data_IF_540441816405
#
_entry.id   IF_540441816405
#
_cell.length_a   1.000
_cell.length_b   1.000
_cell.length_c   1.000
_cell.angle_alpha   90.00
_cell.angle_beta   90.00
_cell.angle_gamma   90.00
#
_symmetry.space_group_name_H-M   'P 1'
#
loop_
_entity.id
_entity.type
_entity.pdbx_description
1 polymer ?
#
# COMPACT_ATOMS: atom_id res chain seq x y z
N UNK A 1 -88.55 33.79 -8.09
CA UNK A 1 -87.26 32.54 -7.56
C UNK A 1 -85.97 32.89 -8.04
N UNK A 2 -84.65 33.58 -7.56
CA UNK A 2 -83.94 32.76 -6.85
C UNK A 2 -83.35 31.29 -7.09
N UNK A 3 -82.03 31.73 -7.54
CA UNK A 3 -81.03 30.55 -7.22
C UNK A 3 -79.69 31.23 -7.74
N UNK A 4 -78.53 31.55 -6.34
CA UNK A 4 -77.57 31.66 -6.68
C UNK A 4 -76.59 30.85 -7.06
N UNK A 5 -75.11 30.68 -7.43
CA UNK A 5 -73.77 30.08 -6.98
C UNK A 5 -72.96 31.20 -7.93
N UNK A 6 -72.20 31.50 -6.88
CA UNK A 6 -70.64 31.33 -7.02
C UNK A 6 -70.01 30.59 -6.31
N UNK A 7 -68.57 30.39 -6.16
CA UNK A 7 -67.62 30.63 -7.12
C UNK A 7 -66.46 29.60 -7.82
N UNK A 8 -65.13 29.85 -8.18
CA UNK A 8 -63.55 29.27 -7.58
C UNK A 8 -63.23 27.86 -9.05
N UNK A 9 -61.70 28.66 -8.43
CA UNK A 9 -60.72 28.07 -9.35
C UNK A 9 -59.97 28.86 -11.03
N UNK A 10 -58.99 28.74 -10.98
CA UNK A 10 -57.75 28.92 -9.87
C UNK A 10 -56.71 29.07 -10.41
N UNK A 11 -55.89 30.29 -9.87
CA UNK A 11 -54.76 31.19 -10.68
C UNK A 11 -53.62 30.19 -10.06
N UNK A 12 -52.81 29.79 -11.07
CA UNK A 12 -51.75 28.59 -10.66
C UNK A 12 -50.23 29.45 -11.13
N UNK A 13 -49.71 29.99 -9.82
CA UNK A 13 -48.22 30.49 -9.95
C UNK A 13 -47.12 29.46 -10.31
N UNK A 14 -46.74 29.74 -11.20
CA UNK A 14 -45.56 29.22 -11.79
C UNK A 14 -44.13 29.20 -11.24
N UNK A 15 -43.89 28.30 -10.47
CA UNK A 15 -42.63 28.81 -10.00
C UNK A 15 -41.91 27.73 -10.50
N UNK A 16 -40.67 28.39 -11.24
CA UNK A 16 -39.79 27.88 -11.93
C UNK A 16 -38.58 27.46 -11.46
N UNK A 17 -38.26 26.07 -11.48
CA UNK A 17 -36.95 25.51 -10.65
C UNK A 17 -36.19 25.66 -11.75
N UNK A 18 -35.13 26.60 -11.46
CA UNK A 18 -33.66 26.58 -11.51
C UNK A 18 -33.12 25.30 -11.15
N UNK A 19 -32.81 24.35 -12.33
CA UNK A 19 -32.07 23.29 -11.62
C UNK A 19 -30.69 23.35 -12.42
N UNK A 20 -29.78 23.76 -11.31
CA UNK A 20 -28.21 23.95 -11.65
C UNK A 20 -27.73 22.47 -11.80
N UNK A 21 -27.74 22.02 -12.88
CA UNK A 21 -26.78 20.80 -12.76
C UNK A 21 -25.45 20.90 -12.36
N UNK A 22 -25.26 20.65 -11.10
CA UNK A 22 -24.01 20.24 -11.29
C UNK A 22 -23.49 18.75 -12.05
N UNK A 23 -22.01 19.40 -12.59
CA UNK A 23 -21.30 18.57 -13.08
C UNK A 23 -20.45 17.87 -12.64
N UNK A 24 -20.69 16.91 -12.27
CA UNK A 24 -19.90 15.63 -11.58
C UNK A 24 -18.98 15.40 -12.54
N UNK A 25 -17.35 16.23 -12.31
CA UNK A 25 -16.29 15.36 -13.23
C UNK A 25 -16.08 14.44 -12.52
N UNK A 26 -16.36 13.36 -13.33
CA UNK A 26 -15.77 11.68 -13.20
C UNK A 26 -14.45 11.83 -13.13
N UNK A 27 -13.88 11.64 -12.18
CA UNK A 27 -12.32 12.00 -12.13
C UNK A 27 -11.68 10.18 -12.08
N UNK A 28 -10.81 10.18 -13.03
CA UNK A 28 -10.38 9.49 -13.67
C UNK A 28 -9.73 8.43 -12.24
N UNK A 29 -10.14 7.28 -12.21
CA UNK A 29 -9.69 6.53 -11.08
C UNK A 29 -9.23 5.04 -11.35
N UNK A 30 -7.65 5.13 -11.04
CA UNK A 30 -7.16 3.77 -11.23
C UNK A 30 -8.20 2.55 -11.17
N UNK A 31 -7.70 2.01 -12.46
CA UNK A 31 -8.41 0.27 -12.40
C UNK A 31 -7.53 -0.96 -11.26
N UNK A 32 -8.21 -1.99 -11.12
CA UNK A 32 -7.40 -2.79 -10.64
C UNK A 32 -7.91 -4.60 -10.99
N UNK A 33 -6.72 -5.28 -11.29
CA UNK A 33 -7.70 -6.99 -11.45
C UNK A 33 -6.72 -7.77 -10.49
N UNK A 34 -7.75 -9.22 -9.99
CA UNK A 34 -7.07 -9.64 -9.36
C UNK A 34 -7.01 -11.47 -9.72
N UNK A 35 -5.58 -12.06 -9.50
CA UNK A 35 -5.64 -13.19 -9.61
C UNK A 35 -5.45 -14.22 -8.36
N UNK A 36 -6.30 -14.82 -8.29
CA UNK A 36 -6.62 -15.97 -6.22
C UNK A 36 -5.89 -16.84 -6.94
N UNK A 37 -4.55 -17.34 -6.46
CA UNK A 37 -3.36 -18.29 -6.38
C UNK A 37 -3.50 -19.43 -4.90
N UNK A 38 -2.99 -20.59 -5.15
CA UNK A 38 -2.76 -21.60 -3.70
C UNK A 38 -1.60 -21.51 -4.05
N UNK A 39 -0.52 -21.46 -2.76
CA UNK A 39 1.15 -22.03 -2.54
C UNK A 39 1.55 -22.72 -2.78
N UNK A 40 2.08 -23.42 -3.52
CA UNK A 40 3.29 -24.66 -3.40
C UNK A 40 4.39 -23.93 -3.61
N UNK A 41 5.08 -25.56 -2.54
CA UNK A 41 6.45 -25.22 -2.44
C UNK A 41 6.96 -24.38 -2.18
N UNK A 42 7.05 -23.52 -0.77
CA UNK A 42 7.14 -22.09 0.33
C UNK A 42 8.28 -22.75 1.04
N UNK A 43 9.42 -22.11 0.48
CA UNK A 43 10.75 -21.66 1.59
C UNK A 43 10.27 -20.31 2.74
N UNK A 44 9.35 -20.03 2.53
CA UNK A 44 9.10 -18.81 3.32
C UNK A 44 8.54 -19.89 4.67
N UNK A 45 8.69 -19.38 5.94
CA UNK A 45 8.32 -19.49 7.18
C UNK A 45 6.82 -18.96 7.89
N UNK A 46 6.45 -17.80 6.74
CA UNK A 46 4.94 -17.18 6.87
C UNK A 46 4.09 -17.51 6.12
N UNK A 47 4.68 -18.14 4.82
CA UNK A 47 3.31 -18.66 3.94
C UNK A 47 4.08 -20.19 3.86
N UNK A 48 3.05 -20.52 4.21
CA UNK A 48 2.59 -22.13 4.15
C UNK A 48 2.00 -22.96 2.93
N UNK A 49 2.43 -24.08 2.43
CA UNK A 49 1.84 -24.54 1.40
C UNK A 49 0.25 -25.09 1.64
N UNK A 50 -0.71 -24.58 0.83
CA UNK A 50 -1.89 -24.94 0.17
C UNK A 50 -2.80 -24.24 1.20
N UNK A 51 -1.82 -22.93 1.94
CA UNK A 51 -2.52 -21.20 1.67
C UNK A 51 -2.78 -20.89 0.33
N UNK A 52 -4.24 -19.67 0.79
CA UNK A 52 -4.66 -18.67 -0.48
C UNK A 52 -2.91 -18.00 -0.70
N UNK A 53 -3.44 -16.96 -1.55
CA UNK A 53 -2.86 -16.02 -2.11
C UNK A 53 -3.62 -15.29 -3.14
N UNK A 54 -3.10 -13.93 -3.10
CA UNK A 54 -3.70 -12.80 -4.25
C UNK A 54 -2.53 -11.86 -4.66
N UNK A 55 -2.79 -11.51 -5.76
CA UNK A 55 -2.09 -10.70 -6.61
C UNK A 55 -3.24 -9.82 -7.30
N UNK A 56 -2.87 -8.20 -6.49
CA UNK A 56 -3.40 -7.25 -7.21
C UNK A 56 -2.57 -6.56 -7.96
N UNK A 57 -3.12 -6.30 -9.64
CA UNK A 57 -2.26 -5.49 -10.47
C UNK A 57 -3.16 -3.89 -10.64
N UNK A 58 -2.91 -2.89 -10.20
CA UNK A 58 -3.30 -1.82 -10.45
C UNK A 58 -2.66 -0.82 -11.55
N UNK A 59 -3.57 0.03 -12.17
CA UNK A 59 -3.03 -0.05 -13.58
C UNK A 59 -4.14 1.67 -13.60
N UNK A 60 -3.26 3.36 -14.60
CA UNK A 60 -4.19 4.01 -14.50
C UNK A 60 -3.60 4.68 -15.84
N UNK A 61 -4.63 5.00 -16.85
CA UNK A 61 -4.28 5.53 -18.05
C UNK A 61 -4.80 6.69 -18.36
N UNK A 62 -5.70 7.48 -17.20
CA UNK A 62 -6.35 8.60 -16.75
C UNK A 62 -7.87 8.07 -17.60
N UNK A 63 -8.29 7.08 -17.86
CA UNK A 63 -10.06 6.60 -18.35
C UNK A 63 -10.71 6.68 -17.11
N UNK A 64 -12.06 7.19 -17.76
CA UNK A 64 -13.14 7.35 -16.63
C UNK A 64 -13.83 6.01 -16.38
N UNK A 65 -13.53 5.09 -17.69
CA UNK A 65 -14.38 3.88 -17.65
C UNK A 65 -13.65 2.83 -17.93
N UNK A 66 -13.86 1.46 -17.45
CA UNK A 66 -13.55 0.52 -18.23
C UNK A 66 -13.37 -0.26 -19.46
N UNK A 67 -14.81 0.26 -20.00
CA UNK A 67 -14.98 -0.30 -21.44
C UNK A 67 -14.20 0.57 -22.45
N UNK A 68 -13.52 -0.70 -23.30
CA UNK A 68 -13.16 -0.21 -24.68
C UNK A 68 -11.42 0.28 -24.00
N UNK A 69 -10.83 0.10 -23.10
CA UNK A 69 -9.79 0.57 -22.39
C UNK A 69 -8.65 -0.62 -22.78
N UNK A 70 -7.46 0.23 -23.09
CA UNK A 70 -5.66 -0.26 -22.91
C UNK A 70 -4.71 -0.30 -21.95
N UNK A 71 -3.95 -0.85 -21.06
CA UNK A 71 -3.46 -0.35 -20.77
C UNK A 71 -2.03 -1.35 -20.12
N UNK A 72 -0.77 -1.02 -20.92
CA UNK A 72 0.62 -1.39 -21.81
C UNK A 72 1.61 -1.41 -20.06
N UNK A 73 2.54 -1.54 -20.50
CA UNK A 73 3.65 -1.56 -18.77
C UNK A 73 3.65 -0.08 -18.02
N UNK A 74 3.36 0.83 -19.35
CA UNK A 74 3.69 2.03 -18.79
C UNK A 74 2.54 2.74 -17.66
N UNK A 75 1.45 2.03 -18.30
CA UNK A 75 -0.03 2.42 -17.07
C UNK A 75 0.23 1.26 -15.92
N UNK A 76 0.93 0.47 -15.60
CA UNK A 76 1.08 0.01 -14.52
C UNK A 76 1.77 1.06 -13.10
N UNK A 77 1.01 1.55 -12.34
CA UNK A 77 0.70 2.14 -11.21
C UNK A 77 1.85 0.95 -9.59
N UNK A 78 1.03 -0.14 -9.30
CA UNK A 78 1.11 -1.21 -8.79
C UNK A 78 0.88 -2.41 -8.34
N UNK A 79 1.79 -3.05 -7.82
CA UNK A 79 1.58 -4.82 -7.63
C UNK A 79 1.49 -5.15 -5.81
N UNK A 80 0.37 -5.60 -5.26
CA UNK A 80 0.16 -5.66 -4.33
C UNK A 80 -0.08 -7.49 -4.35
N UNK A 81 1.01 -8.08 -3.31
CA UNK A 81 0.90 -9.39 -2.98
C UNK A 81 0.43 -9.61 -1.79
N UNK A 82 -1.12 -10.45 -1.80
CA UNK A 82 -1.52 -10.99 -0.31
C UNK A 82 -1.23 -11.86 0.50
N UNK A 83 -0.14 -12.74 0.77
CA UNK A 83 -0.23 -14.00 0.77
C UNK A 83 -0.67 -14.28 2.44
N UNK A 84 -0.68 -15.73 2.31
CA UNK A 84 -1.31 -16.67 3.72
C UNK A 84 -2.40 -16.17 4.01
N UNK A 85 -3.34 -17.52 4.56
CA UNK A 85 -4.83 -17.14 5.16
C UNK A 85 -4.86 -15.99 6.05
N UNK A 86 -4.31 -15.59 6.41
CA UNK A 86 -4.44 -13.86 7.37
C UNK A 86 -4.15 -13.33 7.03
N UNK A 87 -4.15 -13.20 5.85
CA UNK A 87 -3.79 -11.68 4.86
C UNK A 87 -2.32 -10.79 5.37
N UNK A 88 -1.39 -11.31 6.68
CA UNK A 88 -0.89 -10.40 7.33
C UNK A 88 0.17 -10.40 6.65
N UNK A 89 0.69 -11.31 5.95
CA UNK A 89 2.16 -11.55 4.84
C UNK A 89 1.65 -10.78 3.40
N UNK A 90 2.13 -9.64 3.02
CA UNK A 90 2.05 -8.81 2.27
C UNK A 90 3.62 -8.28 1.25
N UNK A 91 3.55 -8.10 0.15
CA UNK A 91 4.27 -7.04 -0.32
C UNK A 91 4.09 -6.39 -1.27
N UNK A 92 4.49 -5.04 -1.11
CA UNK A 92 3.67 -3.86 -2.42
C UNK A 92 5.26 -3.42 -2.89
N UNK A 93 4.76 -3.21 -4.28
CA UNK A 93 5.76 -2.57 -5.29
C UNK A 93 4.79 -1.42 -6.20
N UNK A 94 5.65 -0.09 -6.01
CA UNK A 94 5.30 0.57 -6.95
C UNK A 94 6.02 0.32 -8.27
N UNK A 95 5.32 0.18 -9.24
CA UNK A 95 5.54 -0.22 -10.45
C UNK A 95 5.64 0.99 -11.47
N UNK A 96 5.39 2.25 -10.95
CA UNK A 96 5.66 3.41 -11.68
C UNK A 96 7.50 4.47 -11.30
N UNK A 97 7.64 3.55 -10.56
CA UNK A 97 9.04 3.60 -9.67
C UNK A 97 9.91 2.72 -10.14
N UNK A 98 9.49 1.71 -10.55
CA UNK A 98 10.27 0.45 -11.44
C UNK A 98 10.25 -0.08 -12.67
N UNK A 99 9.92 1.03 -13.69
CA UNK A 99 9.67 0.54 -15.03
C UNK A 99 11.21 0.11 -15.38
N UNK A 100 12.30 0.67 -14.85
CA UNK A 100 13.28 -0.06 -15.58
C UNK A 100 14.00 -1.28 -15.11
N UNK A 101 13.25 -2.39 -14.19
CA UNK A 101 13.19 -3.36 -13.69
C UNK A 101 11.95 -4.28 -14.15
N UNK A 102 11.07 -3.55 -14.72
CA UNK A 102 9.64 -4.17 -14.72
C UNK A 102 9.99 -4.98 -16.36
N UNK A 103 9.46 -5.65 -16.53
CA UNK A 103 9.72 -6.82 -18.16
C UNK A 103 8.22 -6.87 -18.21
N UNK A 104 7.56 -6.75 -19.51
CA UNK A 104 5.93 -7.10 -19.59
C UNK A 104 6.07 -7.33 -21.11
N UNK A 105 5.19 -8.56 -21.07
CA UNK A 105 4.78 -8.82 -22.67
C UNK A 105 3.31 -8.85 -22.78
N UNK A 106 2.92 -8.09 -23.99
CA UNK A 106 1.59 -8.16 -23.75
C UNK A 106 0.80 -6.77 -23.51
N UNK A 107 -0.49 -6.53 -23.17
CA UNK A 107 -1.33 -5.54 -22.40
C UNK A 107 -2.82 -6.16 -21.85
N UNK A 108 -3.40 -5.47 -21.01
CA UNK A 108 -4.32 -5.21 -20.38
C UNK A 108 -5.52 -4.52 -21.18
N UNK A 109 -6.60 -5.35 -21.77
CA UNK A 109 -7.57 -4.57 -22.61
C UNK A 109 -8.64 -4.84 -22.55
N UNK A 110 -10.16 -4.05 -22.20
CA UNK A 110 -11.02 -4.71 -22.45
C UNK A 110 -12.65 -4.51 -23.53
N UNK A 111 -13.16 -5.10 -23.12
CA UNK A 111 -14.59 -4.93 -24.85
C UNK A 111 -15.08 -3.66 -23.83
N UNK A 112 -16.45 -3.70 -24.55
CA UNK A 112 -17.53 -2.52 -24.84
C UNK A 112 -18.15 -2.78 -23.22
N UNK A 113 -17.79 -3.70 -22.32
CA UNK A 113 -18.74 -3.84 -21.28
C UNK A 113 -18.22 -3.27 -20.36
N UNK A 114 -16.86 -3.48 -20.34
CA UNK A 114 -15.93 -2.98 -19.52
C UNK A 114 -15.10 -4.64 -18.72
N UNK A 115 -15.23 -5.43 -19.53
CA UNK A 115 -15.37 -7.10 -18.95
C UNK A 115 -13.19 -7.06 -19.63
N UNK A 116 -13.04 -8.10 -18.39
CA UNK A 116 -11.55 -7.94 -19.19
C UNK A 116 -11.49 -8.79 -20.58
N UNK A 117 -10.67 -8.58 -21.60
CA UNK A 117 -10.79 -9.20 -23.13
C UNK A 117 -9.15 -9.54 -23.41
N UNK A 118 -7.91 -9.13 -22.75
CA UNK A 118 -6.47 -9.45 -22.49
C UNK A 118 -5.98 -9.14 -21.42
N UNK A 119 -5.13 -10.17 -20.63
CA UNK A 119 -4.66 -10.02 -20.16
C UNK A 119 -2.56 -9.84 -20.79
N UNK A 120 -1.89 -9.40 -20.35
CA UNK A 120 -0.52 -9.52 -20.08
C UNK A 120 0.13 -10.83 -20.33
N UNK A 121 0.82 -11.66 -21.58
CA UNK A 121 1.40 -12.68 -21.33
C UNK A 121 2.40 -13.45 -20.84
N UNK A 122 3.54 -12.20 -20.14
CA UNK A 122 3.89 -11.90 -18.78
C UNK A 122 4.14 -10.58 -18.26
N UNK A 123 4.34 -10.87 -17.32
CA UNK A 123 4.65 -9.62 -16.33
C UNK A 123 6.12 -9.86 -15.13
N UNK A 124 7.05 -9.39 -15.26
CA UNK A 124 8.74 -9.88 -14.32
C UNK A 124 9.20 -8.76 -13.91
N UNK A 125 9.37 -8.46 -12.50
CA UNK A 125 9.96 -7.42 -11.66
C UNK A 125 11.57 -8.10 -10.88
N UNK A 126 12.66 -7.70 -11.75
CA UNK A 126 13.97 -8.57 -11.43
C UNK A 126 14.46 -7.48 -10.46
N UNK A 127 14.54 -7.29 -9.10
CA UNK A 127 15.88 -6.51 -8.57
C UNK A 127 15.32 -4.86 -8.26
N UNK A 128 14.18 -5.25 -7.97
CA UNK A 128 13.40 -3.69 -7.41
C UNK A 128 14.25 -3.00 -6.63
N UNK A 129 15.03 -1.63 -6.85
CA UNK A 129 15.32 -0.83 -5.69
C UNK A 129 14.40 -0.36 -4.59
N UNK A 130 15.59 -0.28 -3.66
CA UNK A 130 15.04 -0.39 -1.92
C UNK A 130 14.35 0.92 -2.25
N UNK A 131 13.14 1.16 -1.49
CA UNK A 131 12.66 2.27 -1.20
C UNK A 131 11.49 2.09 -2.58
N UNK A 132 10.76 1.56 -3.15
CA UNK A 132 10.23 1.16 -4.59
C UNK A 132 9.29 -0.15 -3.80
N UNK A 133 9.33 -0.52 -2.62
CA UNK A 133 8.78 -1.55 -2.28
C UNK A 133 8.35 -1.36 -0.51
N UNK A 134 7.41 -2.09 0.14
CA UNK A 134 7.42 -2.50 1.22
C UNK A 134 6.61 -3.65 1.67
N UNK A 135 6.88 -3.66 2.54
CA UNK A 135 6.59 -5.40 3.18
C UNK A 135 5.62 -5.23 4.79
N UNK A 136 5.10 -6.15 4.76
CA UNK A 136 4.23 -6.92 5.97
C UNK A 136 4.54 -7.69 6.51
N UNK A 137 4.61 -8.45 8.13
CA UNK A 137 4.40 -10.18 8.26
C UNK A 137 5.90 -10.52 8.23
N UNK A 138 6.79 -9.83 6.71
CA UNK A 138 8.27 -10.73 6.82
C UNK A 138 9.11 -10.07 6.31
N UNK A 139 10.33 -10.17 6.34
CA UNK A 139 11.42 -9.02 5.64
C UNK A 139 12.41 -10.14 5.35
N UNK A 140 12.10 -9.36 3.57
CA UNK A 140 12.57 -10.01 2.39
C UNK A 140 14.23 -10.13 2.70
N UNK A 141 14.83 -10.55 1.73
CA UNK A 141 16.65 -11.03 1.78
C UNK A 141 16.47 -10.89 -0.08
N UNK A 142 17.07 -9.35 -0.38
CA UNK A 142 17.55 -9.06 -1.55
C UNK A 142 18.74 -10.07 -2.12
N UNK A 143 18.70 -10.49 -3.65
CA UNK A 143 17.84 -10.37 -4.49
C UNK A 143 15.97 -10.27 -4.24
N UNK A 144 15.41 -9.77 -4.33
CA UNK A 144 13.63 -9.66 -4.69
C UNK A 144 13.21 -9.97 -6.19
N UNK A 145 12.85 -11.22 -6.34
CA UNK A 145 12.13 -10.89 -7.86
C UNK A 145 10.38 -11.93 -7.52
N UNK A 146 10.00 -11.46 -8.88
CA UNK A 146 8.38 -12.11 -8.87
C UNK A 146 8.10 -12.05 -10.35
N UNK A 147 7.17 -13.12 -10.28
CA UNK A 147 6.82 -13.45 -12.01
C UNK A 147 5.57 -13.59 -11.97
N UNK A 148 4.74 -13.40 -13.07
CA UNK A 148 3.20 -13.26 -13.62
C UNK A 148 3.49 -13.79 -15.49
N UNK A 149 3.60 -15.32 -15.34
CA UNK A 149 4.06 -15.52 -16.31
C UNK A 149 3.41 -17.52 -16.50
N UNK A 150 3.02 -17.79 -16.12
CA UNK A 150 2.65 -19.09 -15.81
C UNK A 150 3.55 -20.06 -15.74
N UNK A 151 5.09 -20.23 -15.73
CA UNK A 151 6.17 -21.29 -15.87
C UNK A 151 7.10 -21.43 -14.98
N UNK A 152 7.18 -20.34 -13.65
CA UNK A 152 8.07 -20.55 -12.67
C UNK A 152 7.46 -20.41 -11.51
N UNK A 153 8.27 -20.75 -10.19
CA UNK A 153 7.73 -19.83 -8.64
C UNK A 153 7.57 -18.58 -8.98
N UNK A 154 6.56 -18.05 -8.03
CA UNK A 154 5.95 -16.81 -7.96
C UNK A 154 6.67 -15.82 -7.50
N UNK A 155 7.52 -15.90 -6.47
CA UNK A 155 7.78 -14.80 -5.82
C UNK A 155 9.25 -15.24 -5.48
N UNK A 156 10.68 -14.81 -5.40
CA UNK A 156 11.87 -14.85 -4.68
C UNK A 156 12.20 -14.30 -3.69
N UNK A 157 13.33 -14.63 -2.81
CA UNK A 157 14.04 -13.61 -2.15
C UNK A 157 15.04 -14.20 -1.36
N UNK A 158 16.15 -13.99 -2.56
CA UNK A 158 17.73 -15.03 -2.17
C UNK A 158 17.47 -15.82 -2.54
N UNK A 159 17.85 -17.00 -1.29
CA UNK A 159 17.55 -18.36 -1.48
C UNK A 159 15.86 -18.87 -1.56
N UNK A 160 15.04 -18.15 -0.91
CA UNK A 160 13.74 -18.47 -0.59
C UNK A 160 12.86 -18.09 -1.80
N UNK A 161 11.69 -18.64 -2.24
CA UNK A 161 10.58 -18.91 -3.23
C UNK A 161 9.12 -19.72 -2.66
N UNK A 162 8.24 -19.14 -3.21
CA UNK A 162 6.87 -20.03 -3.42
C UNK A 162 6.34 -19.98 -4.76
N UNK A 163 5.73 -21.22 -4.96
CA UNK A 163 5.29 -21.10 -6.28
C UNK A 163 3.73 -21.20 -6.26
N UNK A 164 2.85 -21.16 -7.16
CA UNK A 164 1.42 -21.53 -7.15
C UNK A 164 1.23 -23.25 -7.48
N UNK A 165 -0.32 -23.52 -7.00
CA UNK A 165 -0.37 -24.72 -7.52
C UNK A 165 -0.08 -25.33 -9.05
N UNK A 166 -1.03 -24.26 -9.80
CA UNK A 166 -1.24 -24.49 -11.13
C UNK A 166 0.23 -24.31 -12.42
N UNK A 167 1.40 -24.27 -11.35
CA UNK A 167 3.01 -24.06 -11.86
C UNK A 167 3.45 -22.93 -12.15
N UNK A 168 2.75 -21.79 -11.48
CA UNK A 168 2.79 -20.29 -12.02
C UNK A 168 1.52 -19.53 -12.04
N UNK A 169 1.75 -18.32 -11.72
CA UNK A 169 0.42 -17.20 -11.99
C UNK A 169 -0.18 -17.62 -13.66
N UNK A 170 -1.04 -18.00 -13.22
CA UNK A 170 -2.00 -17.92 -14.85
C UNK A 170 -2.41 -16.93 -15.29
N UNK A 171 -1.89 -16.48 -16.70
CA UNK A 171 -2.11 -15.73 -17.52
C UNK A 171 -2.96 -15.52 -18.14
N UNK A 172 -4.28 -16.20 -18.39
CA UNK A 172 -5.34 -16.51 -19.01
C UNK A 172 -6.16 -15.50 -18.34
N UNK A 173 -7.20 -14.91 -19.29
CA UNK A 173 -7.91 -14.01 -18.98
C UNK A 173 -9.16 -14.60 -17.99
N UNK A 174 -9.58 -15.76 -17.81
CA UNK A 174 -10.36 -16.79 -16.92
C UNK A 174 -10.08 -16.60 -15.49
N UNK A 175 -8.46 -16.72 -15.15
CA UNK A 175 -8.28 -16.44 -13.84
C UNK A 175 -7.83 -15.37 -13.45
N UNK A 176 -8.45 -14.11 -14.02
CA UNK A 176 -8.56 -12.64 -13.25
C UNK A 176 -9.69 -12.41 -13.13
N UNK A 177 -10.18 -11.47 -12.34
CA UNK A 177 -11.15 -10.47 -12.41
C UNK A 177 -11.30 -9.14 -13.42
N UNK A 178 -12.46 -9.31 -14.13
CA UNK A 178 -12.69 -7.91 -14.22
C UNK A 178 -12.02 -6.66 -13.89
N UNK A 179 -11.91 -5.81 -14.49
CA UNK A 179 -11.45 -4.26 -14.11
C UNK A 179 -12.44 -4.18 -13.17
N UNK A 180 -11.98 -3.43 -12.03
CA UNK A 180 -13.16 -2.63 -10.69
C UNK A 180 -11.92 -1.17 -10.64
N UNK A 181 -12.64 -0.17 -10.46
CA UNK A 181 -12.02 1.19 -10.36
C UNK A 181 -11.20 0.44 -8.58
N UNK A 182 -10.29 1.31 -8.43
CA UNK A 182 -9.01 1.40 -7.24
C UNK A 182 -9.17 2.62 -6.65
N UNK A 183 -9.38 2.07 -5.27
CA UNK A 183 -9.46 3.47 -4.71
C UNK A 183 -8.33 3.63 -3.71
N UNK A 184 -7.39 2.82 -3.66
CA UNK A 184 -6.55 2.67 -2.59
C UNK A 184 -5.15 2.99 -3.24
N UNK A 185 -4.24 3.46 -2.73
CA UNK A 185 -3.01 3.49 -2.95
C UNK A 185 -1.90 2.56 -2.84
N UNK A 186 -0.77 2.99 -3.32
CA UNK A 186 0.43 2.08 -3.54
C UNK A 186 1.31 2.59 -1.98
N UNK A 187 1.03 1.88 -0.85
CA UNK A 187 1.67 2.26 0.21
C UNK A 187 3.00 1.33 0.06
N UNK A 188 3.92 2.45 -0.25
CA UNK A 188 5.58 1.96 -0.42
C UNK A 188 5.97 2.85 1.42
N UNK A 189 5.65 2.57 1.99
CA UNK A 189 6.08 3.01 3.25
C UNK A 189 7.70 2.98 3.46
N UNK A 190 8.34 3.75 2.73
CA UNK A 190 10.07 3.75 2.99
C UNK A 190 9.80 3.45 4.75
N UNK A 191 10.41 2.63 5.84
CA UNK A 191 10.16 2.22 7.00
C UNK A 191 11.12 3.75 7.38
N UNK A 192 10.67 4.84 8.25
CA UNK A 192 11.55 5.57 8.52
C UNK A 192 12.68 4.77 9.67
N UNK A 193 14.13 5.06 9.52
CA UNK A 193 15.20 4.66 10.59
C UNK A 193 14.25 5.09 11.91
N UNK A 194 14.06 4.76 12.30
CA UNK A 194 13.52 4.68 14.21
C UNK A 194 14.84 4.72 14.63
N UNK A 195 15.32 6.36 14.56
CA UNK A 195 16.48 6.14 15.93
C UNK A 195 15.80 6.52 16.92
N UNK A 196 15.56 5.47 17.83
CA UNK A 196 14.85 5.96 19.49
C UNK A 196 15.33 6.92 19.75
N UNK A 197 14.81 7.72 20.08
CA UNK A 197 15.16 8.85 20.87
C UNK A 197 16.20 8.34 22.21
N UNK A 198 17.31 8.32 22.28
CA UNK A 198 17.95 8.20 23.41
C UNK A 198 17.72 9.13 24.08
N UNK A 199 16.94 8.75 25.50
CA UNK A 199 16.08 9.92 26.65
C UNK A 199 17.50 10.63 26.66
N UNK A 200 17.45 12.16 26.43
CA UNK A 200 18.29 13.13 26.63
C UNK A 200 18.04 13.38 28.45
N UNK A 201 18.95 13.17 29.17
CA UNK A 201 18.54 13.83 30.42
C UNK A 201 18.18 15.51 30.03
N UNK A 202 16.85 15.30 30.96
CA UNK A 202 16.33 17.35 31.11
C UNK A 202 17.29 17.65 31.35
N UNK A 203 16.73 19.16 30.98
CA UNK A 203 18.13 20.19 31.90
C UNK A 203 17.63 20.12 32.94
N UNK A 204 16.61 20.03 33.78
CA UNK A 204 16.50 20.04 35.11
C UNK A 204 16.94 18.49 35.83
N UNK A 205 17.56 17.60 34.77
CA UNK A 205 17.91 16.43 35.29
C UNK A 205 19.83 16.81 35.58
N UNK A 206 19.92 17.35 34.46
CA UNK A 206 21.39 18.05 34.70
C UNK A 206 22.01 19.35 36.11
N UNK A 207 20.78 20.30 36.44
CA UNK A 207 20.73 20.62 37.23
C UNK A 207 21.01 19.94 37.99
N UNK A 208 20.09 18.98 38.52
CA UNK A 208 19.86 18.12 39.97
C UNK A 208 21.16 17.29 40.47
N UNK A 209 21.61 16.74 38.87
CA UNK A 209 23.27 16.33 39.30
C UNK A 209 24.26 17.18 39.89
N UNK A 210 24.52 18.93 39.04
CA UNK A 210 25.04 19.08 39.41
C UNK A 210 25.05 19.69 40.63
N UNK A 211 24.20 20.24 41.09
CA UNK A 211 23.63 20.60 42.82
C UNK A 211 23.85 19.11 44.17
N UNK A 212 23.86 18.05 42.95
CA UNK A 212 24.42 16.97 44.41
C UNK A 212 25.76 17.22 44.43
N UNK A 213 26.61 17.21 43.10
CA UNK A 213 28.00 17.26 43.25
C UNK A 213 28.23 18.23 44.37
N UNK A 214 27.63 19.66 43.79
CA UNK A 214 28.63 21.36 44.77
C UNK A 214 27.82 20.88 46.40
N UNK A 215 27.00 19.90 46.70
CA UNK A 215 26.76 19.66 48.09
C UNK A 215 27.74 19.01 48.75
N UNK A 216 28.23 17.47 47.88
CA UNK A 216 28.71 16.47 48.10
C UNK A 216 30.55 17.31 48.92
N UNK A 217 30.73 18.37 47.45
CA UNK A 217 32.21 19.04 47.44
C UNK A 217 31.94 20.22 48.83
N UNK A 218 31.23 20.54 49.26
CA UNK A 218 31.09 21.62 50.66
C UNK A 218 31.38 20.44 51.67
N UNK A 219 30.44 19.21 51.57
CA UNK A 219 30.54 18.48 53.17
C UNK A 219 32.11 18.19 53.17
N UNK A 220 32.56 17.73 52.00
CA UNK A 220 34.12 16.71 52.30
C UNK A 220 35.12 17.89 52.73
N UNK A 221 34.86 19.20 52.33
CA UNK A 221 35.68 20.83 52.66
C UNK A 221 35.43 20.69 54.40
N UNK A 222 34.23 20.97 54.37
CA UNK A 222 34.03 20.98 55.98
C UNK A 222 34.77 19.93 56.62
N UNK A 223 34.69 18.60 56.50
CA UNK A 223 35.51 17.65 57.40
C UNK A 223 36.83 17.45 57.62
N UNK A 224 37.39 18.51 56.62
CA UNK A 224 39.01 18.65 56.35
C UNK A 224 39.53 19.85 57.27
N UNK A 225 38.67 20.81 57.60
CA UNK A 225 38.80 22.26 58.38
C UNK A 225 38.58 21.76 59.78
N UNK A 226 37.78 20.91 60.53
CA UNK A 226 37.53 20.14 61.58
C UNK A 226 38.35 20.05 62.22
N UNK A 227 39.50 18.54 61.29
CA UNK A 227 41.31 18.00 61.48
C UNK A 227 42.36 19.17 61.76
N UNK A 228 42.35 19.76 61.84
CA UNK A 228 43.35 21.15 62.46
C UNK A 228 42.79 21.82 63.87
N UNK A 229 43.00 20.68 64.53
CA UNK A 229 43.08 21.00 65.87
C UNK A 229 45.05 21.08 66.45
N UNK A 230 44.61 22.37 67.12
CA UNK A 230 46.41 22.93 67.54
C UNK A 230 47.56 21.97 68.14
N UNK A 231 48.06 21.74 67.74
CA UNK A 231 49.11 20.79 68.37
C UNK A 231 50.13 22.16 69.09
N UNK A 232 50.38 21.04 70.31
CA UNK A 232 51.25 21.95 71.59
C UNK A 232 52.70 22.54 71.07
#
# INVERSE_FOLDING_TARGET
MRHRKSPTIAMRVAIAIVSSAISVSAIAAPYSIEYLGQVSLSAFPEIQTGQGYTVRLVFDNGGASAANQTWDQSHLTCIIWTMNYLENVRFVQDLSMTQGTLSAAGAITTDAGGALASNFSSLVSTFPNVGTYSTVGFAPVPPIEWFLNDINNVFYDDARSFGDAAGGVQMAVDAWTDPTPYEGGCPVTVMPISHQPVPTLSEWAAFALSGLLGLGGIFAMRRRVRRVGPTP
#
